data_IF_800419746787
#
_entry.id   IF_800419746787
#
_cell.length_a   1.000
_cell.length_b   1.000
_cell.length_c   1.000
_cell.angle_alpha   90.00
_cell.angle_beta   90.00
_cell.angle_gamma   90.00
#
_symmetry.space_group_name_H-M   'P 1'
#
loop_
_entity.id
_entity.type
_entity.pdbx_description
1 polymer ?
#
# COMPACT_ATOMS: atom_id res chain seq x y z
N UNK A 1 2.59 23.56 1.97
CA UNK A 1 2.65 23.25 0.24
C UNK A 1 2.42 22.12 -0.22
N UNK A 2 1.69 21.76 -1.09
CA UNK A 2 0.76 20.36 -1.57
C UNK A 2 2.11 19.01 -1.75
N UNK A 3 3.33 19.06 -1.88
CA UNK A 3 4.20 18.48 -1.93
C UNK A 3 4.55 18.06 -0.42
N UNK A 4 4.54 18.52 0.23
CA UNK A 4 5.04 17.75 1.94
C UNK A 4 3.73 17.37 2.33
N UNK A 5 2.17 18.06 2.10
CA UNK A 5 1.14 17.29 2.24
C UNK A 5 1.23 15.86 1.95
N UNK A 6 1.82 15.26 0.76
CA UNK A 6 1.60 14.65 0.08
C UNK A 6 2.79 13.46 0.55
N UNK A 7 3.86 14.16 0.77
CA UNK A 7 4.97 13.03 1.17
C UNK A 7 4.28 12.73 2.82
N UNK A 8 3.89 13.82 3.47
CA UNK A 8 3.22 12.83 4.91
C UNK A 8 2.34 12.07 4.49
N UNK A 9 1.23 11.85 3.70
CA UNK A 9 0.44 11.35 3.48
C UNK A 9 0.73 9.81 3.00
N UNK A 10 1.87 9.76 2.28
CA UNK A 10 2.81 8.22 1.69
C UNK A 10 3.68 7.84 3.20
N UNK A 11 4.06 8.92 4.00
CA UNK A 11 4.95 8.46 5.26
C UNK A 11 4.03 7.36 5.89
N UNK A 12 4.54 5.70 6.97
CA UNK A 12 4.23 4.73 7.61
C UNK A 12 3.82 5.88 8.40
N UNK A 13 2.84 5.64 9.55
CA UNK A 13 2.31 6.75 10.83
C UNK A 13 3.13 5.68 12.06
N UNK A 14 2.52 3.98 11.82
CA UNK A 14 2.56 3.16 13.08
C UNK A 14 4.42 3.36 13.44
N UNK A 15 4.65 2.77 14.81
CA UNK A 15 5.68 2.23 15.07
C UNK A 15 6.07 1.53 16.06
N UNK A 16 7.43 1.14 16.29
CA UNK A 16 7.81 -0.48 17.31
C UNK A 16 6.47 -0.79 18.38
N UNK A 17 6.52 0.37 19.25
CA UNK A 17 5.88 0.17 20.62
C UNK A 17 3.95 -0.09 20.32
N UNK A 18 3.29 0.46 19.09
CA UNK A 18 1.78 0.13 18.59
C UNK A 18 1.40 -1.30 18.60
N UNK A 19 2.25 -2.31 18.60
CA UNK A 19 2.18 -4.04 18.26
C UNK A 19 2.49 -4.38 17.48
N UNK A 20 2.28 -5.31 17.07
CA UNK A 20 3.10 -6.20 16.49
C UNK A 20 2.86 -5.85 14.83
N UNK A 21 2.85 -6.91 13.77
CA UNK A 21 3.33 -6.30 12.28
C UNK A 21 1.67 -6.02 12.16
N UNK A 22 1.17 -7.22 12.18
CA UNK A 22 -0.37 -6.98 11.48
C UNK A 22 -1.13 -5.66 12.72
N UNK A 23 -1.24 -5.18 13.33
CA UNK A 23 -1.18 -4.00 14.20
C UNK A 23 -0.89 -2.94 13.48
N UNK A 24 0.52 -2.81 13.24
CA UNK A 24 1.25 -1.96 12.84
C UNK A 24 0.63 -1.67 10.97
N UNK A 25 0.39 -2.74 10.62
CA UNK A 25 0.16 -2.43 8.83
C UNK A 25 -1.60 -1.89 9.22
N UNK A 26 -2.59 -2.57 9.79
CA UNK A 26 -3.54 -2.08 10.45
C UNK A 26 -3.69 -0.38 10.51
N UNK A 27 -2.74 0.23 11.08
CA UNK A 27 -2.77 1.33 11.25
C UNK A 27 -2.44 2.27 10.19
N UNK A 28 -1.82 1.78 9.43
CA UNK A 28 -0.91 2.73 8.69
C UNK A 28 -1.85 2.57 7.25
N UNK A 29 -2.78 1.66 7.20
CA UNK A 29 -4.02 1.53 6.21
C UNK A 29 -5.03 2.16 6.98
N UNK A 30 -5.05 2.35 7.85
CA UNK A 30 -6.22 3.57 8.24
C UNK A 30 -5.93 4.57 7.72
N UNK A 31 -4.29 5.15 8.08
CA UNK A 31 -4.06 6.67 8.00
C UNK A 31 -4.01 7.21 6.11
N UNK A 32 -3.78 5.53 5.10
CA UNK A 32 -3.65 5.77 3.72
C UNK A 32 -5.13 5.72 3.30
N UNK A 33 -6.11 5.14 4.42
CA UNK A 33 -7.43 5.20 3.78
C UNK A 33 -8.01 6.45 3.44
N UNK A 34 -7.55 7.89 4.77
CA UNK A 34 -7.85 8.53 4.94
C UNK A 34 -7.22 10.08 3.72
N UNK A 35 -6.60 9.75 3.15
CA UNK A 35 -5.47 10.10 2.20
C UNK A 35 -6.76 10.36 1.37
N UNK A 36 -6.10 11.62 0.29
CA UNK A 36 -6.80 12.42 -1.09
C UNK A 36 -6.36 11.11 -2.34
N UNK A 37 -7.21 11.03 -3.30
CA UNK A 37 -6.79 10.71 -4.42
C UNK A 37 -5.65 10.43 -5.14
N UNK A 38 -5.21 11.62 -5.14
CA UNK A 38 -3.51 11.74 -5.68
C UNK A 38 -2.62 11.31 -5.24
N UNK A 39 -2.85 11.20 -3.70
CA UNK A 39 -1.99 10.22 -2.55
C UNK A 39 -2.08 8.69 -2.73
N UNK A 40 -3.68 8.17 -2.56
CA UNK A 40 -3.68 7.15 -2.96
C UNK A 40 -3.21 6.29 -4.45
N UNK A 41 -3.47 7.25 -5.22
CA UNK A 41 -2.64 6.73 -6.77
C UNK A 41 -1.40 6.61 -6.80
N UNK A 42 -0.50 7.20 -6.02
CA UNK A 42 0.78 7.31 -6.00
C UNK A 42 1.47 6.13 -5.12
N UNK A 43 0.63 5.75 -3.89
CA UNK A 43 0.54 4.54 -3.09
C UNK A 43 0.31 3.58 -4.09
N UNK A 44 -0.73 3.46 -5.01
CA UNK A 44 -0.88 2.46 -6.35
C UNK A 44 0.28 2.60 -6.93
N UNK A 45 0.66 3.32 -7.29
CA UNK A 45 2.08 3.11 -8.31
C UNK A 45 3.47 2.37 -7.21
N UNK A 46 3.34 2.86 -6.38
CA UNK A 46 4.77 2.23 -5.27
C UNK A 46 4.13 0.63 -4.87
N UNK A 47 2.96 0.52 -4.73
CA UNK A 47 2.91 -1.24 -4.74
C UNK A 47 2.95 -1.62 -5.26
N UNK A 48 2.21 -1.44 -6.89
CA UNK A 48 3.10 -1.96 -8.38
C UNK A 48 4.51 -2.57 -8.53
N UNK A 49 5.35 -1.30 -8.01
CA UNK A 49 6.67 -1.59 -8.72
C UNK A 49 7.47 -2.58 -7.07
N UNK A 50 6.85 -2.24 -6.30
CA UNK A 50 7.43 -2.79 -4.97
C UNK A 50 6.69 -4.86 -4.81
N UNK A 51 5.42 -4.60 -5.65
CA UNK A 51 5.07 -6.16 -5.84
C UNK A 51 6.40 -7.04 -6.92
N UNK A 52 6.63 -6.30 -8.15
CA UNK A 52 7.75 -6.85 -8.92
C UNK A 52 8.92 -6.94 -8.30
N UNK A 53 9.43 -6.16 -7.37
CA UNK A 53 10.85 -6.19 -7.08
C UNK A 53 10.40 -7.09 -5.60
N UNK A 54 10.13 -7.47 -4.78
CA UNK A 54 9.29 -8.35 -3.43
C UNK A 54 9.90 -9.69 -4.62
N UNK A 55 8.68 -10.04 -5.09
CA UNK A 55 8.42 -11.14 -6.28
C UNK A 55 10.29 -11.76 -6.23
N UNK A 56 10.65 -10.72 -7.33
CA UNK A 56 11.80 -11.60 -7.85
C UNK A 56 12.66 -11.08 -6.98
N UNK A 57 13.39 -10.58 -5.73
CA UNK A 57 14.52 -10.54 -4.86
C UNK A 57 13.81 -11.45 -3.29
N UNK A 58 12.77 -11.74 -3.30
CA UNK A 58 12.87 -12.12 -1.81
C UNK A 58 11.13 -12.80 -2.10
N UNK A 59 11.05 -14.13 -2.63
CA UNK A 59 9.89 -14.72 -3.14
C UNK A 59 9.20 -15.30 -1.59
N UNK A 60 10.13 -15.95 -0.41
CA UNK A 60 9.67 -16.09 0.82
C UNK A 60 8.56 -14.92 1.61
N UNK A 61 9.09 -13.74 1.23
CA UNK A 61 8.26 -12.48 1.91
C UNK A 61 7.22 -12.49 1.14
N UNK A 62 7.31 -12.50 -0.31
CA UNK A 62 6.57 -11.98 -1.23
C UNK A 62 4.66 -12.61 -0.72
N UNK A 63 4.74 -13.83 0.20
CA UNK A 63 3.71 -14.47 0.38
C UNK A 63 2.77 -13.63 1.48
N UNK A 64 3.41 -13.56 2.45
CA UNK A 64 3.08 -12.54 3.82
C UNK A 64 3.09 -11.06 2.73
N UNK A 65 3.25 -10.11 2.29
CA UNK A 65 3.29 -8.81 1.30
C UNK A 65 2.24 -9.32 1.09
N UNK A 66 1.61 -10.22 -0.36
CA UNK A 66 0.96 -10.61 -0.92
C UNK A 66 -0.88 -10.15 -0.39
N UNK A 67 -0.99 -10.69 1.12
CA UNK A 67 -1.94 -10.62 1.87
C UNK A 67 -2.18 -9.24 2.70
N UNK A 68 -0.85 -8.58 2.96
CA UNK A 68 -1.25 -7.24 3.19
C UNK A 68 -1.75 -6.36 2.26
N UNK A 69 -1.19 -6.67 0.76
CA UNK A 69 -1.65 -5.55 -0.27
C UNK A 69 -2.52 -5.98 -0.72
N UNK A 70 -3.54 -7.17 -0.30
CA UNK A 70 -4.97 -7.11 -0.29
C UNK A 70 -5.74 -6.24 0.22
N UNK A 71 -5.15 -6.68 1.79
CA UNK A 71 -5.63 -5.83 2.65
C UNK A 71 -5.73 -4.00 2.50
N UNK A 72 -4.37 -3.51 1.88
CA UNK A 72 -5.06 -2.18 1.31
C UNK A 72 -5.06 -1.67 0.50
N UNK A 73 -4.97 -2.57 -0.74
CA UNK A 73 -5.64 -2.38 -2.33
C UNK A 73 -7.37 -1.94 -2.08
N UNK A 74 -8.26 -3.08 -0.62
CA UNK A 74 -9.27 -2.67 0.10
C UNK A 74 -9.84 -1.01 0.40
N UNK A 75 -8.47 -0.70 1.16
CA UNK A 75 -8.97 0.71 1.29
C UNK A 75 -8.52 2.19 0.49
N UNK A 76 -8.03 1.07 -0.97
CA UNK A 76 -7.29 2.44 -1.67
C UNK A 76 -8.31 2.93 -2.80
N UNK A 77 -9.43 3.20 -2.20
CA UNK A 77 -11.16 3.33 -3.42
C UNK A 77 -11.34 4.43 -4.28
N UNK A 78 -10.22 5.61 -3.87
CA UNK A 78 -9.75 6.95 -4.65
C UNK A 78 -9.09 7.21 -5.05
N UNK A 79 -8.05 5.86 -5.42
CA UNK A 79 -6.67 6.06 -6.57
C UNK A 79 -7.30 5.82 -7.56
N UNK A 80 -6.46 6.04 -8.68
CA UNK A 80 -6.72 5.55 -10.12
C UNK A 80 -6.69 4.00 -10.17
N UNK A 81 -8.14 4.12 -10.76
CA UNK A 81 -8.92 2.66 -11.47
C UNK A 81 -7.83 1.93 -12.54
N UNK A 82 -7.26 2.77 -13.46
CA UNK A 82 -6.19 1.70 -13.97
C UNK A 82 -5.20 1.28 -13.36
N UNK A 83 -4.44 2.18 -12.47
CA UNK A 83 -3.24 1.44 -11.49
C UNK A 83 -4.09 0.68 -10.50
N UNK A 84 -5.05 0.37 -10.00
CA UNK A 84 -6.17 -0.08 -9.20
C UNK A 84 -6.13 -1.70 -9.62
N UNK A 85 -6.19 -1.99 -11.23
CA UNK A 85 -6.45 -2.83 -11.89
C UNK A 85 -5.18 -3.38 -11.89
N UNK A 86 -4.39 -2.72 -12.47
CA UNK A 86 -2.76 -3.31 -12.42
C UNK A 86 -2.19 -3.97 -11.18
N UNK A 87 -2.61 -3.06 -10.09
CA UNK A 87 -1.97 -3.82 -8.98
C UNK A 87 -2.72 -5.09 -8.88
N UNK A 88 -4.04 -5.06 -8.76
CA UNK A 88 -4.87 -6.46 -8.38
C UNK A 88 -4.40 -7.74 -9.42
N UNK A 89 -4.25 -6.83 -10.72
CA UNK A 89 -3.61 -8.18 -11.67
C UNK A 89 -2.26 -8.78 -11.12
N UNK A 90 -1.37 -8.51 -10.33
CA UNK A 90 -0.17 -8.70 -9.75
C UNK A 90 -0.46 -9.92 -8.81
N UNK A 91 -1.47 -10.04 -8.16
CA UNK A 91 -2.05 -10.96 -7.45
C UNK A 91 -2.79 -11.89 -7.31
N UNK A 92 -3.43 -12.18 -9.22
CA UNK A 92 -4.06 -13.22 -9.52
C UNK A 92 -5.75 -12.76 -9.84
N UNK A 93 -5.22 -11.26 -9.73
CA UNK A 93 -6.76 -10.47 -10.18
C UNK A 93 -7.75 -10.87 -8.81
N UNK A 94 -7.37 -10.58 -7.56
CA UNK A 94 -8.12 -10.93 -6.58
C UNK A 94 -9.57 -9.93 -6.68
#
# INVERSE_FOLDING_TARGET
>A
PVVAEMVSGLTDVSRPEDGNRETRKAKDRDHTAQQSAEVQTIKLADLIHNTQSIEKYDPGFYQVYKQEKIKLLSVLTQGDRTLMYMAQSQIGGY
#
